data_IF_544574828171
#
_entry.id   IF_544574828171
#
_cell.length_a   1.000
_cell.length_b   1.000
_cell.length_c   1.000
_cell.angle_alpha   90.00
_cell.angle_beta   90.00
_cell.angle_gamma   90.00
#
_symmetry.space_group_name_H-M   'P 1'
#
loop_
_entity.id
_entity.type
_entity.pdbx_description
1 polymer ?
#
# COMPACT_ATOMS: atom_id res chain seq x y z
N UNK A 1 5.92 -9.06 19.36
CA UNK A 1 7.19 -8.59 19.03
C UNK A 1 6.67 -7.38 18.60
N UNK A 2 7.73 -5.97 19.05
CA UNK A 2 7.02 -4.47 18.11
C UNK A 2 8.19 -4.67 16.95
N UNK A 3 7.23 -4.45 15.63
CA UNK A 3 8.07 -3.92 14.29
C UNK A 3 7.59 -2.63 13.78
N UNK A 4 9.19 -1.98 13.18
CA UNK A 4 8.33 -0.52 13.28
C UNK A 4 8.33 -0.44 11.91
N UNK A 5 7.79 0.46 10.94
CA UNK A 5 6.81 0.30 9.41
C UNK A 5 7.63 2.00 9.05
N UNK A 6 8.89 2.14 8.54
CA UNK A 6 9.57 3.47 8.03
C UNK A 6 9.73 3.68 6.60
N UNK A 7 9.40 4.73 6.14
CA UNK A 7 7.80 5.85 6.82
C UNK A 7 6.27 4.75 6.48
N UNK A 8 5.57 5.17 7.29
CA UNK A 8 4.74 4.10 7.32
C UNK A 8 3.29 4.71 6.13
N UNK A 9 2.83 5.79 5.75
CA UNK A 9 2.36 6.51 5.13
C UNK A 9 2.83 6.38 3.39
N UNK A 10 3.85 5.91 3.44
CA UNK A 10 4.67 5.53 1.95
C UNK A 10 3.60 4.35 1.59
N UNK A 11 3.38 3.98 -0.20
CA UNK A 11 2.32 2.87 -0.20
C UNK A 11 3.58 1.30 -0.25
N UNK A 12 4.17 1.55 0.08
CA UNK A 12 5.48 0.21 0.34
C UNK A 12 4.88 0.34 1.83
N UNK A 13 4.90 0.91 3.10
CA UNK A 13 4.54 0.76 4.05
C UNK A 13 2.82 0.88 4.49
N UNK A 14 2.29 1.43 3.56
CA UNK A 14 0.87 0.72 3.40
C UNK A 14 0.52 -0.82 2.93
N UNK A 15 1.65 -0.86 2.13
CA UNK A 15 1.42 -2.35 1.46
C UNK A 15 2.07 -3.62 2.67
N UNK A 16 3.05 -3.58 3.61
CA UNK A 16 3.14 -3.81 4.78
C UNK A 16 2.14 -3.94 6.07
N UNK A 17 1.75 -2.83 6.11
CA UNK A 17 0.56 -2.73 7.08
C UNK A 17 -0.52 -3.73 6.53
N UNK A 18 -0.82 -4.24 5.52
CA UNK A 18 -2.03 -4.96 4.83
C UNK A 18 -1.81 -6.09 4.84
N UNK A 19 -0.24 -6.58 4.60
CA UNK A 19 0.21 -7.68 4.34
C UNK A 19 0.78 -8.27 5.84
N UNK A 20 0.16 -7.92 6.91
CA UNK A 20 0.71 -8.19 8.11
C UNK A 20 -0.61 -8.16 8.96
N UNK A 21 -1.67 -7.70 8.69
CA UNK A 21 -3.34 -8.37 9.45
C UNK A 21 -3.40 -9.52 9.56
N UNK A 22 -3.82 -10.05 10.84
CA UNK A 22 -3.71 -11.54 11.06
C UNK A 22 -2.59 -12.44 11.46
N UNK A 23 -1.11 -11.71 11.26
CA UNK A 23 -0.14 -11.93 11.71
C UNK A 23 0.03 -12.16 13.23
N UNK A 24 0.15 -13.04 13.84
CA UNK A 24 0.11 -13.40 15.91
C UNK A 24 1.38 -13.07 15.88
N UNK A 25 1.26 -12.20 17.02
CA UNK A 25 2.61 -12.22 17.94
C UNK A 25 3.38 -11.05 17.48
N UNK A 26 2.57 -10.46 16.55
CA UNK A 26 3.38 -8.73 15.91
C UNK A 26 2.66 -7.83 16.44
N UNK A 27 3.09 -6.66 16.95
CA UNK A 27 2.68 -5.45 16.55
C UNK A 27 3.02 -4.64 15.77
N UNK A 28 2.46 -4.26 14.68
CA UNK A 28 2.53 -3.25 14.08
C UNK A 28 3.26 -1.41 14.49
N UNK A 29 3.66 -1.30 14.35
CA UNK A 29 3.85 0.39 14.64
C UNK A 29 3.97 1.27 13.18
N UNK A 30 3.15 2.59 13.21
CA UNK A 30 3.54 3.27 12.02
C UNK A 30 4.82 4.44 12.45
N UNK A 31 5.48 4.58 12.13
CA UNK A 31 6.27 6.05 12.01
C UNK A 31 6.39 6.68 10.71
N UNK A 32 6.27 8.28 11.11
CA UNK A 32 6.49 9.21 10.20
C UNK A 32 7.03 10.05 10.69
N UNK A 33 7.58 11.10 9.84
CA UNK A 33 8.52 11.92 10.23
C UNK A 33 7.91 13.43 9.94
N UNK A 34 6.62 13.06 9.33
CA UNK A 34 5.93 14.39 8.93
C UNK A 34 4.33 13.42 8.57
N UNK A 35 3.19 14.33 9.11
CA UNK A 35 1.85 13.94 8.88
C UNK A 35 1.41 13.30 7.49
N UNK A 36 1.42 11.73 7.41
CA UNK A 36 0.62 11.74 6.16
C UNK A 36 -0.43 10.32 6.69
N UNK A 37 -0.80 9.23 5.42
CA UNK A 37 -1.72 8.99 5.86
C UNK A 37 -1.43 7.38 6.58
N UNK A 38 -0.37 7.22 7.29
CA UNK A 38 0.11 6.48 8.69
C UNK A 38 -0.85 6.20 9.49
N UNK A 39 -1.49 7.47 9.76
CA UNK A 39 -2.49 8.11 10.78
C UNK A 39 -4.03 6.68 10.44
N UNK A 40 -4.34 6.87 9.58
CA UNK A 40 -5.59 5.40 9.45
C UNK A 40 -5.19 4.25 9.23
N UNK A 41 -4.22 4.10 8.65
CA UNK A 41 -3.63 2.99 8.15
C UNK A 41 -2.73 2.16 9.74
N UNK A 42 -2.19 2.41 10.78
CA UNK A 42 -1.77 2.05 11.51
C UNK A 42 -2.27 2.28 13.13
N UNK A 43 -2.95 1.21 13.82
CA UNK A 43 -3.64 1.74 15.00
C UNK A 43 -2.50 2.21 15.70
N UNK A 44 -1.21 1.58 16.33
CA UNK A 44 -0.28 2.35 16.57
C UNK A 44 0.58 3.09 15.89
N UNK A 45 0.29 4.75 15.39
CA UNK A 45 0.78 5.40 15.03
C UNK A 45 1.66 6.35 15.74
N UNK A 46 2.92 7.22 15.32
CA UNK A 46 3.67 8.05 15.59
C UNK A 46 4.12 9.33 14.56
N UNK A 47 4.09 10.38 15.28
CA UNK A 47 4.14 11.22 14.34
C UNK A 47 5.38 12.09 14.63
N UNK A 48 6.64 11.75 15.55
CA UNK A 48 7.89 12.54 15.76
C UNK A 48 8.80 11.23 15.28
N UNK A 49 8.81 10.89 14.47
CA UNK A 49 10.15 10.31 13.89
C UNK A 49 11.01 10.63 13.18
N UNK A 50 12.12 11.36 13.32
CA UNK A 50 13.84 11.78 12.61
C UNK A 50 13.37 12.10 11.40
N UNK A 51 14.12 12.57 10.38
CA UNK A 51 14.44 12.93 8.98
C UNK A 51 15.54 12.01 9.02
N UNK A 52 15.63 11.24 7.89
CA UNK A 52 16.91 10.67 7.90
C UNK A 52 18.06 11.45 7.55
N UNK A 53 17.58 12.40 7.31
CA UNK A 53 19.54 13.64 6.68
C UNK A 53 18.80 14.53 7.97
N UNK A 54 18.95 14.56 9.33
CA UNK A 54 19.25 14.86 10.57
C UNK A 54 19.96 15.07 11.02
N UNK A 55 21.48 15.15 11.45
CA UNK A 55 22.66 15.02 11.94
C UNK A 55 22.40 14.15 13.06
N UNK A 56 21.37 14.22 13.90
CA UNK A 56 21.04 13.39 15.44
C UNK A 56 19.91 11.91 15.06
N UNK A 57 20.08 12.15 13.70
CA UNK A 57 18.65 10.91 13.51
C UNK A 57 19.28 10.00 14.34
N UNK A 58 20.49 9.01 14.37
CA UNK A 58 20.52 7.90 14.69
C UNK A 58 19.99 8.01 16.37
N UNK A 59 20.02 9.09 16.82
CA UNK A 59 20.13 9.27 18.65
C UNK A 59 18.69 9.02 18.54
N UNK A 60 18.12 9.98 17.83
CA UNK A 60 16.16 10.58 18.40
C UNK A 60 15.97 9.08 17.57
N UNK A 61 16.33 8.32 16.87
CA UNK A 61 15.70 7.16 16.36
C UNK A 61 16.09 5.90 17.30
N UNK A 62 16.89 5.96 18.00
CA UNK A 62 17.35 5.07 19.37
C UNK A 62 16.73 5.31 20.19
N UNK A 63 16.25 6.62 20.48
CA UNK A 63 15.68 6.69 21.62
C UNK A 63 13.87 6.03 21.71
N UNK A 64 13.37 6.18 20.20
CA UNK A 64 11.89 5.71 19.69
C UNK A 64 11.98 4.47 20.33
N UNK A 65 13.19 4.03 19.35
CA UNK A 65 13.40 2.52 19.14
C UNK A 65 13.00 1.40 21.12
N UNK A 66 13.53 2.12 22.04
CA UNK A 66 13.90 2.40 23.03
C UNK A 66 12.28 2.39 23.70
N UNK A 67 11.68 3.30 23.75
CA UNK A 67 10.38 3.93 24.39
C UNK A 67 9.43 3.16 24.04
N UNK A 68 9.55 2.12 22.61
CA UNK A 68 8.29 1.59 21.76
C UNK A 68 8.65 -0.02 22.16
N UNK A 69 9.73 -0.05 22.22
CA UNK A 69 10.26 -1.73 22.67
C UNK A 69 10.03 -1.80 21.25
N UNK A 70 10.70 -1.39 20.02
CA UNK A 70 10.45 -1.94 18.56
C UNK A 70 12.37 -3.11 18.34
N UNK A 71 11.58 -4.14 18.42
CA UNK A 71 12.73 -5.25 17.97
C UNK A 71 13.60 -4.73 16.77
N UNK A 72 12.35 -4.91 15.65
CA UNK A 72 13.43 -4.43 14.15
C UNK A 72 12.64 -3.23 13.43
N UNK A 73 13.01 -2.78 12.93
CA UNK A 73 12.57 -1.68 11.92
C UNK A 73 12.41 -2.25 10.20
N UNK A 74 11.11 -2.09 9.67
CA UNK A 74 11.02 -2.89 8.08
C UNK A 74 10.45 -1.39 7.24
N UNK A 75 11.56 -1.27 6.94
CA UNK A 75 12.13 0.37 6.27
C UNK A 75 11.25 0.25 4.77
N UNK A 76 10.52 1.54 4.40
CA UNK A 76 9.51 1.45 3.43
C UNK A 76 9.91 2.67 2.37
N UNK A 77 11.26 2.58 2.54
CA UNK A 77 11.63 3.79 1.21
C UNK A 77 13.14 3.92 0.88
N UNK A 78 13.03 3.91 -0.62
CA UNK A 78 14.61 3.63 -0.82
C UNK A 78 15.51 4.85 0.12
N UNK A 79 15.29 6.22 0.39
CA UNK A 79 16.17 6.53 0.95
C UNK A 79 16.49 6.55 2.37
N UNK A 80 15.31 5.50 3.11
CA UNK A 80 15.53 5.35 4.21
C UNK A 80 16.10 4.29 4.85
N UNK A 81 15.86 3.20 3.74
CA UNK A 81 16.77 2.03 3.48
C UNK A 81 18.30 2.44 3.60
N UNK A 82 18.56 3.07 2.51
CA UNK A 82 19.68 3.55 2.43
C UNK A 82 20.27 3.85 4.20
N UNK A 83 20.04 4.63 4.46
CA UNK A 83 20.51 5.48 5.63
C UNK A 83 20.42 4.53 6.61
N UNK A 84 19.14 3.74 7.02
CA UNK A 84 19.43 2.51 8.15
C UNK A 84 19.86 1.74 8.17
N UNK A 85 20.41 1.11 6.86
CA UNK A 85 21.30 -0.18 6.51
C UNK A 85 22.99 0.71 6.68
N UNK A 86 23.22 2.13 6.29
CA UNK A 86 24.46 2.26 6.78
C UNK A 86 24.47 2.69 7.82
N UNK A 87 23.80 3.19 9.07
CA UNK A 87 23.91 2.91 10.32
C UNK A 87 23.33 2.10 11.03
N UNK A 88 23.71 0.90 10.49
CA UNK A 88 22.97 -0.47 11.33
C UNK A 88 23.59 -0.62 12.21
N UNK A 89 24.89 -0.58 12.38
CA UNK A 89 25.62 -1.23 13.65
C UNK A 89 25.58 -0.15 14.68
N UNK A 90 24.82 1.64 14.60
CA UNK A 90 24.30 2.10 15.57
C UNK A 90 23.30 2.01 16.31
N UNK A 91 22.33 1.49 15.66
CA UNK A 91 20.54 1.68 15.51
C UNK A 91 20.84 -0.29 16.68
N UNK A 92 20.10 0.54 17.77
CA UNK A 92 19.47 -0.93 18.88
C UNK A 92 18.60 -1.88 18.45
N UNK A 93 18.33 -1.95 17.22
CA UNK A 93 17.39 -2.56 16.85
C UNK A 93 17.84 -3.18 15.48
N UNK A 94 17.24 -4.61 15.05
CA UNK A 94 17.58 -4.67 13.63
C UNK A 94 16.81 -4.54 12.56
N UNK A 95 17.07 -4.17 11.49
CA UNK A 95 16.97 -3.37 10.37
C UNK A 95 16.46 -5.08 9.35
N UNK A 96 15.26 -4.81 8.55
CA UNK A 96 14.75 -5.79 7.58
C UNK A 96 15.43 -5.78 6.43
N UNK A 97 15.71 -6.20 5.43
CA UNK A 97 16.29 -6.45 4.26
C UNK A 97 17.82 -6.75 4.11
N UNK A 98 17.90 -6.21 3.03
CA UNK A 98 19.63 -6.50 2.53
C UNK A 98 20.66 -5.65 2.92
N UNK A 99 21.98 -5.83 3.12
CA UNK A 99 22.86 -5.21 3.58
C UNK A 99 23.19 -3.88 3.06
N UNK A 100 23.96 -3.21 3.81
CA UNK A 100 24.17 -1.87 3.42
C UNK A 100 24.71 -1.91 1.49
N UNK A 101 25.83 -2.93 1.39
CA UNK A 101 26.30 -2.71 0.08
C UNK A 101 25.61 -2.92 -1.07
N UNK A 102 24.72 -3.88 -0.75
CA UNK A 102 23.27 -4.33 -2.00
C UNK A 102 22.49 -2.69 -1.81
N UNK A 103 22.24 -2.22 -0.64
CA UNK A 103 21.04 -1.03 -1.13
C UNK A 103 22.33 0.21 -1.30
N UNK A 104 23.51 0.28 -1.26
CA UNK A 104 23.97 1.41 -1.69
C UNK A 104 24.42 1.13 -3.35
N UNK A 105 24.52 0.00 -4.19
CA UNK A 105 24.80 -0.50 -5.86
C UNK A 105 23.36 -0.48 -6.16
N UNK A 106 22.28 -0.82 -5.60
CA UNK A 106 21.24 -0.66 -6.26
C UNK A 106 20.38 1.09 -5.91
N UNK A 107 21.13 2.36 -5.06
CA UNK A 107 20.51 3.53 -4.82
C UNK A 107 20.89 4.37 -5.94
N UNK A 108 21.60 4.16 -6.88
CA UNK A 108 22.38 4.26 -7.89
C UNK A 108 22.14 3.51 -9.38
N UNK A 109 21.68 4.43 -10.19
CA UNK A 109 21.08 4.13 -11.24
C UNK A 109 22.71 3.28 -12.12
N UNK A 110 23.08 4.61 -12.34
CA UNK A 110 24.41 4.57 -12.99
C UNK A 110 25.24 3.47 -12.53
N UNK A 111 25.69 3.33 -11.11
CA UNK A 111 26.38 2.10 -10.54
C UNK A 111 25.86 1.16 -10.68
N UNK A 112 24.63 0.52 -10.97
CA UNK A 112 23.30 -0.03 -11.50
C UNK A 112 23.59 -0.37 -12.76
N UNK A 113 23.98 0.39 -13.41
CA UNK A 113 24.01 -0.01 -14.85
C UNK A 113 26.05 -0.33 -15.35
N UNK A 114 26.79 0.60 -14.65
CA UNK A 114 28.59 0.20 -14.91
C UNK A 114 28.79 -1.64 -14.23
N UNK A 115 28.12 -1.84 -13.33
CA UNK A 115 27.82 -3.07 -12.30
C UNK A 115 27.68 -4.20 -13.47
N UNK A 116 26.37 -3.94 -14.21
CA UNK A 116 25.74 -5.26 -15.35
C UNK A 116 25.85 -4.97 -16.64
N UNK A 117 26.80 -4.05 -16.97
CA UNK A 117 27.27 -3.64 -18.52
C UNK A 117 27.81 -5.35 -18.91
N UNK A 118 27.57 -6.05 -19.65
CA UNK A 118 27.96 -7.38 -20.41
C UNK A 118 27.54 -8.50 -19.58
N UNK A 119 26.48 -8.21 -18.66
CA UNK A 119 25.99 -9.63 -17.79
C UNK A 119 24.49 -9.27 -17.92
N UNK A 120 23.88 -8.08 -18.17
CA UNK A 120 22.59 -7.97 -18.55
C UNK A 120 22.18 -6.91 -19.72
N UNK A 121 21.78 -6.74 -20.47
CA UNK A 121 20.86 -5.92 -21.27
C UNK A 121 20.42 -4.33 -19.96
N UNK A 122 20.93 -3.20 -19.78
CA UNK A 122 21.43 -2.04 -19.51
C UNK A 122 20.99 -1.20 -20.35
N UNK A 123 20.29 0.13 -20.24
CA UNK A 123 20.28 0.91 -21.55
C UNK A 123 21.69 1.64 -21.71
N UNK A 124 21.78 2.17 -23.09
CA UNK A 124 23.33 2.80 -23.34
C UNK A 124 22.93 3.90 -22.48
N UNK A 125 23.77 4.55 -21.73
CA UNK A 125 24.41 6.39 -20.72
C UNK A 125 25.06 7.02 -21.87
N UNK A 126 24.51 7.68 -22.54
CA UNK A 126 24.67 8.74 -23.47
C UNK A 126 25.62 10.15 -22.70
N UNK A 127 26.78 10.93 -23.27
CA UNK A 127 27.04 12.39 -22.60
C UNK A 127 26.53 13.17 -23.38
N UNK A 128 26.07 14.43 -23.61
CA UNK A 128 25.60 15.62 -23.87
C UNK A 128 25.88 15.28 -25.81
N UNK A 129 27.18 14.90 -26.27
CA UNK A 129 27.66 15.44 -27.25
C UNK A 129 27.04 14.27 -28.27
N UNK A 130 26.83 13.09 -27.52
CA UNK A 130 26.74 11.61 -28.51
C UNK A 130 25.34 11.64 -28.61
N UNK A 131 24.57 12.11 -28.19
CA UNK A 131 22.64 11.71 -27.74
C UNK A 131 22.11 11.30 -29.15
N UNK A 132 21.37 10.04 -29.21
CA UNK A 132 20.55 9.72 -30.27
C UNK A 132 18.97 9.93 -29.59
N UNK A 133 18.75 11.28 -30.64
CA UNK A 133 17.24 11.64 -30.04
C UNK A 133 16.31 10.70 -30.52
N UNK A 134 15.09 10.66 -29.60
CA UNK A 134 14.83 10.47 -28.35
C UNK A 134 15.49 9.81 -27.44
N UNK A 135 16.08 10.95 -26.38
CA UNK A 135 16.82 9.91 -25.46
C UNK A 135 16.12 10.42 -24.02
N UNK A 136 16.38 9.62 -22.71
CA UNK A 136 15.53 9.55 -21.87
C UNK A 136 16.45 9.91 -20.85
N UNK A 137 16.07 10.84 -19.92
CA UNK A 137 16.37 11.87 -18.95
C UNK A 137 16.12 11.37 -17.59
N UNK A 138 16.84 10.70 -16.18
CA UNK A 138 16.48 11.02 -15.07
C UNK A 138 17.69 11.28 -14.05
N UNK A 139 17.86 11.26 -12.88
CA UNK A 139 17.99 11.49 -11.93
C UNK A 139 18.96 10.17 -11.38
N UNK A 140 20.51 10.13 -11.54
CA UNK A 140 21.13 8.84 -10.85
C UNK A 140 20.19 8.05 -9.29
N UNK A 141 19.88 8.96 -8.69
CA UNK A 141 18.87 8.79 -7.34
C UNK A 141 17.94 8.93 -7.17
N UNK A 142 16.90 8.04 -7.24
CA UNK A 142 15.10 8.71 -8.02
C UNK A 142 14.26 7.29 -7.22
N UNK A 143 13.13 8.62 -7.40
CA UNK A 143 11.84 7.49 -7.08
C UNK A 143 10.51 8.12 -7.57
N UNK A 144 9.36 6.96 -8.08
CA UNK A 144 8.14 7.83 -8.49
C UNK A 144 8.18 9.05 -9.58
N UNK A 145 8.91 8.53 -10.71
CA UNK A 145 9.41 9.11 -11.91
C UNK A 145 9.42 10.69 -11.96
N UNK A 146 10.48 11.07 -10.54
CA UNK A 146 10.29 12.64 -9.70
C UNK A 146 12.07 13.06 -10.96
N UNK A 147 11.60 13.97 -11.57
CA UNK A 147 12.94 14.64 -12.66
C UNK A 147 13.16 13.62 -13.59
N UNK A 148 12.27 12.86 -14.23
CA UNK A 148 12.19 12.36 -15.50
C UNK A 148 11.50 13.06 -16.69
N UNK A 149 12.38 12.79 -17.30
CA UNK A 149 11.84 13.46 -19.01
C UNK A 149 12.32 12.86 -20.59
N UNK A 150 11.34 13.17 -21.21
CA UNK A 150 11.61 12.55 -22.60
C UNK A 150 12.63 14.04 -23.58
N UNK A 151 13.56 13.99 -23.63
CA UNK A 151 13.94 15.21 -24.75
C UNK A 151 14.27 14.32 -26.36
N UNK A 152 13.59 14.99 -27.10
CA UNK A 152 13.05 14.50 -28.25
C UNK A 152 14.23 15.20 -29.80
N UNK A 153 14.98 16.11 -28.88
CA UNK A 153 16.04 17.52 -29.79
C UNK A 153 16.92 17.31 -28.84
N UNK A 154 18.23 18.15 -29.51
CA UNK A 154 19.45 19.01 -28.47
C UNK A 154 18.48 20.15 -27.83
N UNK A 155 17.64 20.61 -28.27
CA UNK A 155 17.11 21.98 -27.40
C UNK A 155 16.40 21.10 -26.47
N UNK A 156 15.86 20.22 -26.35
CA UNK A 156 15.14 19.75 -25.26
C UNK A 156 15.79 19.09 -23.81
N UNK A 157 17.11 18.59 -24.34
CA UNK A 157 18.03 18.31 -23.52
C UNK A 157 18.95 19.09 -22.99
N UNK A 158 19.23 20.57 -23.73
CA UNK A 158 19.99 21.38 -23.21
C UNK A 158 19.05 22.12 -22.18
N UNK A 159 17.54 22.42 -22.74
CA UNK A 159 16.63 22.60 -21.50
C UNK A 159 16.49 22.29 -20.01
N UNK A 160 16.52 20.62 -20.17
CA UNK A 160 16.45 20.05 -18.88
C UNK A 160 18.30 20.12 -18.45
N UNK A 161 19.32 19.81 -18.82
CA UNK A 161 20.50 20.05 -18.48
C UNK A 161 20.43 20.81 -17.34
N UNK A 162 20.30 22.33 -17.95
CA UNK A 162 20.50 23.47 -17.91
C UNK A 162 19.57 23.37 -16.35
N UNK A 163 18.52 23.04 -16.20
CA UNK A 163 17.59 22.90 -15.02
C UNK A 163 18.48 22.03 -13.99
N UNK A 164 19.08 20.77 -13.95
CA UNK A 164 19.41 19.88 -13.55
C UNK A 164 20.10 19.27 -14.31
N UNK A 165 21.93 19.67 -14.53
CA UNK A 165 22.78 18.98 -14.77
C UNK A 165 23.34 17.99 -14.83
N UNK A 166 23.12 17.20 -13.70
CA UNK A 166 22.92 15.58 -12.48
C UNK A 166 22.60 13.92 -13.26
N UNK A 167 21.16 15.01 -14.18
CA UNK A 167 20.29 13.97 -14.57
C UNK A 167 21.43 12.94 -15.89
N UNK A 168 20.97 11.39 -15.66
CA UNK A 168 21.65 10.26 -16.99
C UNK A 168 20.96 10.36 -18.39
N UNK A 169 21.69 10.65 -19.17
CA UNK A 169 21.21 10.69 -20.74
C UNK A 169 21.14 9.35 -20.83
N UNK A 170 19.90 8.52 -21.06
CA UNK A 170 19.75 7.51 -21.60
C UNK A 170 19.35 6.85 -22.93
N UNK A 171 19.54 5.72 -23.49
CA UNK A 171 18.64 5.31 -23.90
C UNK A 171 17.12 5.25 -23.60
N UNK A 172 16.08 5.93 -25.22
CA UNK A 172 14.70 5.65 -25.15
C UNK A 172 14.45 4.12 -25.17
N UNK A 173 14.10 3.98 -24.12
CA UNK A 173 13.15 2.29 -24.23
C UNK A 173 11.90 2.72 -24.53
N UNK A 174 11.04 2.31 -25.83
CA UNK A 174 9.45 2.86 -26.09
C UNK A 174 8.42 1.27 -25.75
N UNK A 175 9.10 0.22 -25.78
CA UNK A 175 7.95 -0.75 -25.14
C UNK A 175 7.39 -1.37 -23.94
N UNK A 176 6.85 -2.70 -23.97
CA UNK A 176 6.38 -2.55 -22.76
C UNK A 176 7.14 -2.58 -21.35
N UNK A 177 6.93 -1.81 -20.32
CA UNK A 177 7.33 -2.04 -18.67
C UNK A 177 7.13 -3.30 -17.64
N UNK A 178 7.60 -3.79 -16.91
CA UNK A 178 7.65 -4.78 -16.25
C UNK A 178 8.51 -4.46 -14.99
N UNK A 179 7.28 -5.22 -14.22
CA UNK A 179 8.20 -5.18 -12.28
C UNK A 179 8.55 -6.59 -12.08
N UNK A 180 9.34 -7.11 -11.79
CA UNK A 180 9.59 -8.50 -11.54
C UNK A 180 9.78 -8.58 -9.62
N UNK A 181 9.07 -8.82 -9.06
CA UNK A 181 8.82 -9.25 -7.49
C UNK A 181 9.72 -10.52 -7.38
N UNK A 182 10.62 -10.40 -6.40
CA UNK A 182 11.47 -11.73 -6.32
C UNK A 182 11.91 -11.64 -4.70
N UNK A 183 11.95 -12.96 -4.35
CA UNK A 183 12.49 -13.15 -3.18
C UNK A 183 14.09 -13.60 -2.81
N UNK A 184 14.68 -13.77 -2.29
CA UNK A 184 16.29 -14.28 -2.12
C UNK A 184 16.09 -14.52 -0.18
N UNK A 185 16.13 -15.91 -0.09
CA UNK A 185 16.51 -16.46 1.60
C UNK A 185 17.85 -16.06 2.04
N UNK A 186 17.91 -16.06 3.51
CA UNK A 186 19.38 -15.97 4.51
C UNK A 186 20.16 -16.64 3.55
N UNK A 187 20.07 -17.51 3.10
CA UNK A 187 20.99 -18.74 2.49
C UNK A 187 21.67 -18.17 1.26
N UNK A 188 21.24 -17.13 0.95
CA UNK A 188 21.32 -16.49 -0.47
C UNK A 188 20.69 -17.64 -1.95
N UNK A 189 19.66 -18.35 -1.18
CA UNK A 189 18.68 -19.45 -2.36
C UNK A 189 17.29 -17.80 -3.07
N UNK A 190 17.58 -17.98 -4.32
CA UNK A 190 16.24 -17.19 -4.96
C UNK A 190 14.97 -18.09 -5.03
N UNK A 191 14.38 -17.89 -4.17
CA UNK A 191 13.01 -18.62 -3.62
C UNK A 191 11.72 -18.78 -4.76
N UNK A 192 11.63 -17.06 -4.86
CA UNK A 192 10.92 -16.65 -5.83
C UNK A 192 10.95 -15.61 -7.44
N UNK A 193 10.26 -15.91 -7.91
CA UNK A 193 10.30 -14.55 -9.03
C UNK A 193 9.33 -14.63 -9.51
N UNK A 194 8.31 -13.36 -9.85
CA UNK A 194 6.64 -12.65 -10.11
C UNK A 194 6.70 -11.73 -10.93
N UNK A 195 6.96 -11.74 -12.06
CA UNK A 195 7.08 -10.78 -12.97
C UNK A 195 5.29 -10.66 -13.19
N UNK A 196 5.59 -9.33 -14.07
CA UNK A 196 4.21 -8.62 -14.31
C UNK A 196 4.64 -7.43 -14.48
N UNK A 197 3.49 -7.45 -15.59
CA UNK A 197 2.94 -5.93 -16.76
C UNK A 197 2.38 -4.77 -15.67
N UNK A 198 3.26 -3.68 -16.71
CA UNK A 198 2.42 -2.46 -15.59
C UNK A 198 1.48 -2.25 -16.55
N UNK A 199 0.49 -2.55 -16.83
CA UNK A 199 -0.56 -1.71 -17.64
C UNK A 199 -0.87 -0.84 -17.55
N UNK A 200 -0.73 0.09 -16.83
CA UNK A 200 -1.30 1.28 -16.09
C UNK A 200 -0.47 2.00 -15.34
N UNK A 201 0.52 3.39 -15.48
CA UNK A 201 1.38 3.97 -14.68
C UNK A 201 0.94 5.39 -14.43
N UNK A 202 0.79 5.93 -13.22
CA UNK A 202 0.41 6.85 -12.61
C UNK A 202 1.61 8.00 -12.07
N UNK A 203 2.28 8.50 -12.06
CA UNK A 203 3.37 9.31 -11.29
C UNK A 203 4.52 8.72 -10.73
N UNK A 204 4.52 7.45 -12.29
CA UNK A 204 5.64 6.58 -11.88
C UNK A 204 5.56 5.23 -10.90
N UNK A 205 4.31 5.35 -10.32
CA UNK A 205 3.46 4.17 -9.60
C UNK A 205 2.80 3.17 -10.84
N UNK A 206 2.85 1.99 -10.39
CA UNK A 206 1.92 1.42 -11.33
C UNK A 206 0.79 0.98 -10.68
N UNK A 207 -0.25 1.56 -11.20
CA UNK A 207 -1.56 1.49 -10.68
C UNK A 207 -2.85 0.51 -11.26
N UNK A 208 -2.21 0.19 -12.59
CA UNK A 208 -2.42 -1.08 -12.85
C UNK A 208 -1.28 -2.29 -13.32
N UNK A 209 -1.90 -3.60 -13.01
CA UNK A 209 -0.87 -4.38 -13.04
C UNK A 209 -1.60 -5.95 -13.31
N UNK A 210 -1.00 -6.42 -14.27
CA UNK A 210 -1.82 -8.07 -14.52
C UNK A 210 -0.21 -9.31 -14.82
N UNK A 211 -0.27 -10.01 -13.69
CA UNK A 211 0.66 -11.30 -13.91
C UNK A 211 1.25 -11.46 -15.46
N UNK A 212 2.49 -11.79 -15.43
CA UNK A 212 2.96 -12.53 -16.55
C UNK A 212 3.91 -13.94 -16.32
N UNK A 213 3.58 -14.37 -17.49
CA UNK A 213 4.96 -15.46 -17.26
C UNK A 213 5.92 -15.58 -18.52
N UNK A 214 7.29 -15.93 -17.95
CA UNK A 214 8.23 -15.72 -19.26
C UNK A 214 9.61 -16.42 -18.27
N UNK A 215 10.33 -17.22 -19.18
CA UNK A 215 11.34 -17.43 -18.26
C UNK A 215 12.72 -16.45 -18.55
N UNK A 216 12.71 -15.71 -19.45
CA UNK A 216 13.42 -14.26 -19.76
C UNK A 216 13.61 -13.70 -18.24
N UNK A 217 12.39 -13.44 -17.33
CA UNK A 217 12.54 -13.03 -16.19
C UNK A 217 13.24 -13.71 -14.89
N UNK A 218 13.14 -15.11 -15.04
CA UNK A 218 13.87 -15.93 -13.80
C UNK A 218 15.55 -15.94 -14.67
N UNK A 219 15.52 -15.82 -15.51
CA UNK A 219 17.35 -15.66 -15.69
C UNK A 219 17.94 -14.21 -15.73
N UNK A 220 17.24 -12.99 -15.69
CA UNK A 220 17.73 -11.82 -15.11
C UNK A 220 17.48 -11.82 -13.85
N UNK A 221 16.28 -12.37 -13.29
CA UNK A 221 16.36 -12.66 -11.56
C UNK A 221 17.39 -13.26 -10.91
N UNK A 222 17.75 -14.28 -11.72
CA UNK A 222 19.44 -15.44 -11.23
C UNK A 222 20.72 -14.84 -11.09
N UNK A 223 20.64 -14.09 -12.32
CA UNK A 223 21.68 -12.91 -12.75
C UNK A 223 22.14 -12.02 -11.69
N UNK A 224 20.80 -11.67 -11.38
CA UNK A 224 21.01 -10.59 -10.54
C UNK A 224 21.27 -11.05 -8.85
N UNK A 225 20.48 -12.12 -8.41
CA UNK A 225 20.59 -12.66 -7.40
C UNK A 225 22.27 -13.02 -7.29
N UNK A 226 23.18 -13.46 -7.96
CA UNK A 226 24.69 -14.15 -8.39
C UNK A 226 24.98 -12.81 -7.79
N UNK A 227 25.15 -11.96 -8.25
CA UNK A 227 25.66 -10.61 -8.13
C UNK A 227 25.70 -9.58 -7.40
N UNK A 228 24.83 -9.48 -6.57
CA UNK A 228 23.86 -8.76 -5.31
C UNK A 228 23.78 -9.56 -4.31
N UNK A 229 24.47 -9.58 -3.00
CA UNK A 229 23.89 -10.15 -1.86
C UNK A 229 22.65 -9.40 -1.43
N UNK A 230 21.38 -10.18 -1.96
CA UNK A 230 19.95 -9.97 -1.76
C UNK A 230 19.89 -11.13 -0.34
N UNK A 231 18.66 -10.42 0.65
CA UNK A 231 18.28 -10.52 1.65
C UNK A 231 16.99 -10.43 2.16
N UNK A 232 15.49 -11.02 1.24
CA UNK A 232 14.35 -10.62 2.07
C UNK A 232 13.79 -10.43 0.41
N UNK A 233 12.92 -9.71 0.44
CA UNK A 233 12.12 -9.24 -0.60
C UNK A 233 13.05 -8.19 -1.48
N UNK A 234 12.72 -7.86 -2.59
CA UNK A 234 13.73 -7.19 -3.88
C UNK A 234 12.84 -7.28 -5.26
N UNK A 235 12.96 -5.92 -5.93
CA UNK A 235 12.38 -6.11 -7.38
C UNK A 235 13.51 -5.60 -8.44
N UNK A 236 12.96 -5.83 -9.30
CA UNK A 236 14.01 -5.16 -10.95
C UNK A 236 12.68 -4.92 -11.74
N UNK A 237 13.05 -3.34 -12.57
CA UNK A 237 12.67 -2.97 -13.34
C UNK A 237 13.57 -3.48 -14.39
N UNK A 238 12.23 -3.62 -15.68
CA UNK A 238 12.76 -3.77 -17.15
C UNK A 238 11.73 -3.59 -18.08
N UNK A 239 12.21 -2.56 -19.12
CA UNK A 239 11.62 -2.55 -20.30
C UNK A 239 11.92 -2.57 -21.52
N UNK A 240 10.81 -2.99 -22.40
CA UNK A 240 11.42 -3.29 -24.32
C UNK A 240 11.95 -2.31 -24.58
N UNK A 241 13.37 -2.99 -25.00
CA UNK A 241 13.56 -1.74 -26.39
C UNK A 241 13.12 -2.00 -27.75
N UNK A 242 13.62 -0.78 -28.43
CA UNK A 242 12.89 -0.95 -29.69
C UNK A 242 13.49 -2.27 -30.51
N UNK A 243 14.19 -2.47 -29.91
CA UNK A 243 14.22 -4.12 -31.01
C UNK A 243 13.43 -5.23 -29.71
N UNK A 244 12.95 -5.38 -28.92
CA UNK A 244 11.80 -5.98 -28.34
C UNK A 244 12.97 -6.92 -26.88
N UNK A 245 14.20 -6.52 -27.01
CA UNK A 245 14.87 -7.00 -25.70
C UNK A 245 14.38 -6.31 -24.56
N UNK A 246 14.40 -7.24 -23.43
CA UNK A 246 14.50 -6.79 -22.24
C UNK A 246 15.48 -5.76 -21.12
N UNK A 247 15.14 -5.09 -21.17
CA UNK A 247 16.34 -3.78 -20.76
C UNK A 247 16.71 -3.24 -19.70
N UNK A 248 17.09 -4.04 -18.54
CA UNK A 248 17.33 -3.00 -16.89
C UNK A 248 17.22 -2.05 -16.76
N UNK A 249 15.99 -1.68 -15.62
CA UNK A 249 15.96 0.11 -15.44
C UNK A 249 16.53 0.15 -14.37
N UNK A 250 16.20 -0.51 -12.98
CA UNK A 250 16.43 -0.40 -11.67
C UNK A 250 16.40 -1.40 -11.01
N UNK A 251 17.19 -1.54 -10.19
CA UNK A 251 16.68 -2.83 -9.09
C UNK A 251 16.49 -2.34 -7.74
N UNK A 252 15.59 -2.93 -6.54
CA UNK A 252 15.64 -1.98 -5.29
C UNK A 252 15.03 -3.20 -4.61
N UNK A 253 16.25 -2.98 -3.15
CA UNK A 253 15.90 -4.27 -2.37
C UNK A 253 14.76 -4.09 -1.11
N UNK A 254 13.67 -4.52 -1.56
CA UNK A 254 12.74 -3.90 -0.65
C UNK A 254 11.26 -4.39 -1.45
N UNK A 255 10.09 -4.12 -1.01
CA UNK A 255 9.00 -4.38 -1.10
C UNK A 255 8.96 -3.58 -2.53
N UNK A 256 7.96 -4.55 -3.58
CA UNK A 256 7.52 -3.20 -4.55
C UNK A 256 6.04 -2.53 -3.80
N UNK A 257 6.10 -1.65 -4.54
CA UNK A 257 4.55 -0.61 -3.91
C UNK A 257 3.03 -1.83 -4.84
N UNK A 258 3.70 -2.40 -5.93
CA UNK A 258 2.33 -3.18 -6.33
C UNK A 258 2.27 -4.73 -6.29
N UNK A 259 3.39 -4.69 -5.37
CA UNK A 259 3.52 -7.06 -4.83
C UNK A 259 2.10 -7.16 -4.01
N UNK A 260 1.65 -6.42 -3.69
CA UNK A 260 -0.01 -6.57 -3.43
C UNK A 260 -0.56 -7.98 -4.32
N UNK A 261 -0.40 -7.99 -5.33
CA UNK A 261 -0.36 -8.88 -6.48
C UNK A 261 0.05 -10.46 -6.64
N UNK A 262 1.64 -10.32 -6.12
CA UNK A 262 1.87 -11.35 -5.26
C UNK A 262 0.98 -12.41 -3.94
N UNK A 263 1.12 -11.15 -3.37
CA UNK A 263 -0.15 -11.51 -1.86
C UNK A 263 -1.30 -12.28 -2.09
N UNK A 264 -1.67 -12.05 -3.63
CA UNK A 264 -3.21 -12.28 -3.48
C UNK A 264 -3.03 -13.71 -4.04
N UNK A 265 -2.09 -13.90 -4.81
CA UNK A 265 -1.28 -15.34 -5.36
C UNK A 265 -0.93 -15.97 -4.47
N UNK A 266 -0.86 -15.89 -2.92
CA UNK A 266 -0.08 -16.57 -1.81
C UNK A 266 0.79 -16.47 -1.21
N UNK A 267 1.55 -15.17 -1.94
CA UNK A 267 3.09 -15.38 -2.09
C UNK A 267 3.14 -13.32 -1.37
N UNK A 268 3.03 -13.73 0.18
CA UNK A 268 3.44 -12.95 0.94
C UNK A 268 4.82 -12.24 1.11
N UNK A 269 5.30 -11.38 0.28
CA UNK A 269 6.49 -10.94 0.65
C UNK A 269 7.02 -10.07 1.27
N UNK A 270 5.96 -8.95 2.10
CA UNK A 270 6.76 -8.93 3.79
C UNK A 270 6.84 -9.34 4.41
N UNK A 271 5.83 -10.72 4.85
CA UNK A 271 5.95 -11.65 5.81
C UNK A 271 7.00 -12.79 5.83
N UNK A 272 7.33 -13.29 4.41
CA UNK A 272 8.12 -14.18 3.99
C UNK A 272 9.94 -13.26 4.41
N UNK A 273 9.72 -11.94 3.90
CA UNK A 273 11.11 -11.06 4.37
C UNK A 273 11.25 -10.92 5.85
N UNK A 274 10.46 -11.06 6.75
CA UNK A 274 10.20 -10.65 8.09
C UNK A 274 10.37 -12.50 8.56
N UNK A 275 9.82 -13.84 8.08
CA UNK A 275 10.46 -14.63 8.89
C UNK A 275 11.74 -15.10 8.48
N UNK A 276 12.21 -14.73 7.35
CA UNK A 276 13.54 -15.26 6.80
C UNK A 276 14.35 -14.12 7.56
N UNK A 277 14.10 -13.42 8.17
CA UNK A 277 14.61 -12.23 9.11
C UNK A 277 15.14 -13.17 10.55
N UNK A 278 13.89 -13.80 10.76
CA UNK A 278 14.20 -14.68 11.99
C UNK A 278 14.79 -15.85 11.55
N UNK A 279 15.26 -16.21 10.69
CA UNK A 279 16.07 -17.26 10.37
C UNK A 279 15.33 -18.44 10.68
N UNK A 280 13.55 -18.53 9.94
CA UNK A 280 12.63 -19.07 10.06
C UNK A 280 12.69 -19.47 8.46
N UNK A 281 13.14 -21.02 8.52
CA UNK A 281 12.86 -21.74 7.12
C UNK A 281 11.16 -21.57 6.48
N UNK A 282 11.51 -20.78 5.10
CA UNK A 282 10.39 -20.05 4.81
C UNK A 282 10.17 -21.68 3.21
N UNK A 283 8.72 -22.02 2.88
CA UNK A 283 8.31 -22.50 1.20
C UNK A 283 7.24 -21.44 0.77
N UNK A 284 7.26 -21.66 -0.12
CA UNK A 284 6.27 -20.59 -1.12
C UNK A 284 5.83 -21.73 -1.68
N UNK A 285 4.55 -21.42 -1.28
CA UNK A 285 3.53 -22.23 -2.95
C UNK A 285 2.50 -20.29 -3.63
N UNK A 286 2.76 -20.85 -4.70
CA UNK A 286 1.87 -19.96 -5.37
C UNK A 286 0.33 -20.35 -6.03
N UNK A 287 -0.52 -19.87 -5.72
CA UNK A 287 -2.16 -20.13 -6.59
C UNK A 287 -1.53 -20.32 -8.14
N UNK A 288 -2.54 -21.00 -8.76
CA UNK A 288 -2.36 -21.00 -10.29
C UNK A 288 -3.43 -20.41 -10.65
N UNK A 289 -4.01 -19.03 -10.31
CA UNK A 289 -4.70 -18.44 -11.53
C UNK A 289 -3.90 -16.83 -12.02
N UNK A 290 -4.76 -16.81 -12.68
CA UNK A 290 -5.05 -15.11 -13.35
C UNK A 290 -5.35 -14.24 -12.12
N UNK A 291 -4.51 -13.08 -12.42
CA UNK A 291 -4.88 -12.26 -11.18
C UNK A 291 -4.18 -10.46 -12.14
N UNK A 292 -5.45 -9.75 -11.72
CA UNK A 292 -4.54 -8.35 -12.49
C UNK A 292 -5.41 -7.42 -11.08
N UNK A 293 -4.52 -6.55 -10.96
CA UNK A 293 -4.67 -5.62 -9.90
C UNK A 293 -5.15 -4.20 -10.40
N UNK A 294 -5.96 -3.78 -10.40
CA UNK A 294 -5.99 -2.01 -10.03
C UNK A 294 -6.44 -1.18 -8.70
N UNK A 295 -5.41 -0.10 -8.86
CA UNK A 295 -5.79 0.80 -7.62
C UNK A 295 -6.12 2.16 -7.73
N UNK A 296 -6.84 2.68 -7.28
CA UNK A 296 -7.43 4.31 -7.08
C UNK A 296 -6.54 4.51 -5.91
N UNK A 297 -7.26 6.13 -5.16
CA UNK A 297 -7.05 6.43 -4.23
C UNK A 297 -8.64 6.58 -3.14
N UNK A 298 -8.02 6.29 -1.58
CA UNK A 298 -8.92 6.10 -1.34
C UNK A 298 -9.63 7.03 -0.24
N UNK A 299 -10.39 7.79 0.52
CA UNK A 299 -10.94 8.29 1.80
C UNK A 299 -10.69 7.83 2.76
N UNK A 300 -10.40 8.29 3.83
CA UNK A 300 -10.35 8.28 5.38
C UNK A 300 -10.85 9.05 6.11
N UNK A 301 -11.39 9.08 6.81
CA UNK A 301 -12.29 10.06 7.74
C UNK A 301 -12.15 9.86 9.04
N UNK A 302 -11.50 11.02 9.93
CA UNK A 302 -11.87 11.12 11.43
C UNK A 302 -12.83 12.29 11.52
N UNK A 303 -14.31 11.50 12.07
CA UNK A 303 -15.07 12.32 12.83
C UNK A 303 -15.24 12.93 14.12
N UNK A 304 -15.86 13.84 14.55
CA UNK A 304 -15.52 14.45 15.59
C UNK A 304 -16.84 13.96 16.44
N UNK A 305 -17.56 13.42 15.96
CA UNK A 305 -18.80 12.45 16.83
C UNK A 305 -18.49 11.53 17.44
N UNK A 306 -19.25 11.67 18.85
CA UNK A 306 -19.93 10.56 19.63
C UNK A 306 -21.34 10.11 19.91
N UNK A 307 -21.15 8.97 19.81
CA UNK A 307 -22.78 8.08 19.49
C UNK A 307 -22.52 6.81 20.52
N UNK A 308 -23.61 6.62 20.98
CA UNK A 308 -23.52 4.89 21.37
C UNK A 308 -24.99 4.11 20.80
N UNK A 309 -25.82 5.15 20.06
CA UNK A 309 -26.96 4.14 19.79
C UNK A 309 -26.97 4.57 17.81
N UNK A 310 -27.20 3.42 16.73
CA UNK A 310 -27.31 3.27 15.68
C UNK A 310 -28.75 3.77 15.05
N UNK A 311 -29.00 4.49 14.46
CA UNK A 311 -30.23 3.77 13.74
C UNK A 311 -30.21 3.56 12.31
N UNK A 312 -30.81 2.85 11.63
CA UNK A 312 -30.61 2.75 9.94
C UNK A 312 -31.89 1.92 9.48
N UNK A 313 -31.84 2.68 8.35
CA UNK A 313 -33.75 1.72 7.66
C UNK A 313 -33.38 0.83 7.11
N UNK A 314 -34.25 -0.14 6.82
CA UNK A 314 -33.81 -1.25 5.84
C UNK A 314 -34.25 -1.37 4.94
N UNK A 315 -35.33 -0.40 4.38
CA UNK A 315 -35.47 -0.69 2.64
C UNK A 315 -33.70 0.34 2.32
N UNK A 316 -33.24 0.25 0.79
CA UNK A 316 -32.21 0.81 0.30
C UNK A 316 -30.92 1.25 1.15
N UNK A 317 -31.44 0.59 2.14
CA UNK A 317 -29.86 1.01 3.44
C UNK A 317 -29.41 -0.44 3.49
N UNK A 318 -29.83 -1.42 4.62
CA UNK A 318 -29.28 -2.23 5.20
C UNK A 318 -29.85 -3.44 3.68
N UNK A 319 -31.21 -3.16 2.86
CA UNK A 319 -31.11 -4.33 2.22
C UNK A 319 -31.61 -3.37 0.52
N UNK A 320 -30.83 -3.78 -0.17
CA UNK A 320 -30.74 -2.97 -1.58
C UNK A 320 -31.04 -4.31 -2.77
N UNK A 321 -31.97 -4.21 -3.65
CA UNK A 321 -32.14 -4.95 -4.70
C UNK A 321 -32.63 -6.55 -3.98
N UNK A 322 -32.89 -6.76 -2.72
CA UNK A 322 -33.26 -7.65 -1.77
C UNK A 322 -32.22 -8.86 -1.40
N UNK A 323 -31.11 -8.32 -1.82
CA UNK A 323 -30.07 -8.32 -1.06
C UNK A 323 -29.54 -7.28 -0.09
N UNK A 324 -28.41 -8.18 1.12
CA UNK A 324 -28.19 -8.00 1.98
C UNK A 324 -26.68 -6.73 1.54
N UNK A 325 -26.77 -5.45 2.45
CA UNK A 325 -26.08 -4.23 1.47
C UNK A 325 -24.18 -4.52 2.45
N UNK A 326 -23.46 -5.01 1.70
CA UNK A 326 -22.31 -5.55 2.53
C UNK A 326 -21.76 -4.67 3.53
N UNK A 327 -21.46 -3.33 2.65
CA UNK A 327 -20.94 -2.15 3.50
C UNK A 327 -21.18 -2.16 4.71
N UNK A 328 -22.82 -1.67 5.00
CA UNK A 328 -23.93 -1.53 5.99
C UNK A 328 -23.36 -2.63 7.25
N UNK A 329 -23.11 -4.09 6.58
CA UNK A 329 -23.04 -4.68 7.48
C UNK A 329 -22.10 -5.27 8.34
N UNK A 330 -20.81 -4.44 7.24
CA UNK A 330 -19.46 -4.18 7.93
C UNK A 330 -19.75 -3.19 8.85
N UNK A 331 -19.91 -2.20 8.73
CA UNK A 331 -20.13 -1.20 9.64
C UNK A 331 -21.45 -1.70 11.03
N UNK A 332 -22.13 -2.27 10.51
CA UNK A 332 -23.12 -2.62 11.87
C UNK A 332 -22.13 -3.72 13.14
N UNK A 333 -21.23 -4.62 12.40
CA UNK A 333 -20.42 -5.52 12.91
C UNK A 333 -19.19 -4.54 13.98
N UNK A 334 -18.78 -3.93 13.22
CA UNK A 334 -17.92 -2.88 13.87
C UNK A 334 -18.35 -1.79 14.99
N UNK A 335 -19.70 -1.36 14.73
CA UNK A 335 -20.28 -0.94 15.53
C UNK A 335 -20.71 -1.64 16.62
N UNK A 336 -21.07 -2.66 16.70
CA UNK A 336 -21.32 -4.10 17.66
C UNK A 336 -20.22 -3.91 18.38
N UNK A 337 -18.68 -4.35 17.70
CA UNK A 337 -17.55 -4.51 18.71
C UNK A 337 -17.31 -3.40 19.01
N UNK A 338 -17.55 -1.88 18.80
CA UNK A 338 -17.38 -1.03 19.98
C UNK A 338 -18.41 -0.84 21.28
N UNK A 339 -19.53 -1.71 20.93
CA UNK A 339 -20.84 -2.06 22.24
C UNK A 339 -21.74 -0.79 21.89
N UNK A 340 -21.62 -0.39 20.50
CA UNK A 340 -22.98 0.32 20.13
C UNK A 340 -23.88 -0.45 19.94
N UNK A 341 -25.49 0.08 20.32
CA UNK A 341 -26.84 -0.26 20.23
C UNK A 341 -27.49 -0.49 18.62
N UNK A 342 -27.46 -1.18 18.17
CA UNK A 342 -27.93 -1.18 16.73
C UNK A 342 -29.51 -1.40 16.36
N UNK A 343 -30.43 -0.18 16.28
CA UNK A 343 -31.48 0.24 16.03
C UNK A 343 -32.11 -0.13 14.38
N UNK A 344 -33.11 -0.57 13.96
CA UNK A 344 -33.56 -0.83 13.07
C UNK A 344 -35.46 -0.09 13.22
N UNK A 345 -35.38 0.97 12.12
CA UNK A 345 -36.30 1.39 11.99
C UNK A 345 -37.15 2.11 10.83
N UNK A 346 -37.59 0.76 10.22
CA UNK A 346 -38.56 0.91 8.92
C UNK A 346 -39.78 1.08 8.77
N UNK A 347 -40.05 1.83 7.56
CA UNK A 347 -41.54 1.45 6.86
C UNK A 347 -42.15 0.39 5.79
N UNK A 348 -40.93 -0.73 6.28
CA UNK A 348 -41.10 -1.53 5.33
C UNK A 348 -42.62 -1.84 5.13
N UNK A 349 -42.84 -2.70 3.59
CA UNK A 349 -44.40 -2.85 3.47
C UNK A 349 -44.57 -4.12 2.67
N UNK A 350 -43.71 -4.93 2.23
CA UNK A 350 -43.79 -5.93 1.85
C UNK A 350 -43.50 -7.45 2.72
N UNK A 351 -44.46 -7.00 4.09
CA UNK A 351 -44.16 -8.35 4.80
C UNK A 351 -43.70 -7.78 6.40
N UNK A 352 -43.73 -8.54 7.30
CA UNK A 352 -42.98 -8.53 8.50
C UNK A 352 -41.46 -8.53 8.50
N UNK A 353 -41.00 -7.32 9.14
CA UNK A 353 -39.53 -7.21 8.79
C UNK A 353 -39.01 -8.07 9.62
N UNK A 354 -39.17 -8.47 10.73
CA UNK A 354 -38.53 -9.95 11.56
C UNK A 354 -38.00 -11.56 10.62
N UNK A 355 -39.14 -11.56 9.55
CA UNK A 355 -39.22 -12.48 8.92
C UNK A 355 -38.08 -12.27 7.75
N UNK A 356 -37.72 -11.17 7.04
CA UNK A 356 -37.53 -10.91 5.80
C UNK A 356 -35.83 -10.66 6.45
N UNK A 357 -35.53 -9.90 7.74
CA UNK A 357 -34.49 -10.10 8.59
C UNK A 357 -33.82 -11.61 8.46
N UNK A 358 -34.75 -12.90 9.40
CA UNK A 358 -34.21 -14.09 9.27
C UNK A 358 -33.75 -15.01 8.08
N UNK A 359 -34.73 -13.92 6.88
CA UNK A 359 -34.53 -14.89 5.62
C UNK A 359 -33.20 -14.39 5.11
N UNK A 360 -32.75 -12.98 5.23
CA UNK A 360 -31.21 -12.28 5.57
C UNK A 360 -30.16 -12.76 5.65
N UNK A 361 -30.33 -13.57 7.13
CA UNK A 361 -29.69 -14.17 8.03
C UNK A 361 -29.02 -12.72 8.64
N UNK A 362 -29.73 -11.95 8.87
CA UNK A 362 -28.75 -10.56 9.57
C UNK A 362 -29.97 -9.89 11.01
N UNK A 363 -31.18 -10.76 11.06
CA UNK A 363 -31.75 -10.56 12.12
C UNK A 363 -30.65 -10.24 13.59
N UNK A 364 -30.22 -11.03 13.86
CA UNK A 364 -29.29 -10.57 14.90
C UNK A 364 -28.29 -9.70 15.33
N UNK A 365 -28.13 -8.92 14.35
CA UNK A 365 -27.39 -7.68 13.84
C UNK A 365 -28.06 -6.42 14.68
N UNK A 366 -29.48 -6.72 15.37
CA UNK A 366 -30.29 -5.68 15.60
C UNK A 366 -30.63 -5.81 17.31
N UNK A 367 -30.18 -4.89 18.09
CA UNK A 367 -30.94 -4.98 19.16
C UNK A 367 -32.31 -5.14 19.22
N UNK A 368 -33.09 -4.20 18.43
CA UNK A 368 -34.03 -3.40 18.42
C UNK A 368 -34.69 -3.16 16.73
N UNK A 369 -35.78 -3.84 16.38
CA UNK A 369 -36.52 -3.96 15.27
C UNK A 369 -38.11 -3.35 15.68
N UNK A 370 -38.30 -2.13 14.56
CA UNK A 370 -39.28 -1.48 14.94
C UNK A 370 -39.72 -1.12 13.33
N UNK A 371 -40.61 -1.83 12.92
CA UNK A 371 -41.88 -1.35 11.62
C UNK A 371 -43.01 -0.14 12.02
N UNK A 372 -42.26 0.85 11.50
CA UNK A 372 -43.46 1.76 11.66
C UNK A 372 -44.38 2.05 10.66
N UNK A 373 -45.81 2.99 11.01
CA UNK A 373 -46.47 2.83 10.24
C UNK A 373 -46.67 4.63 9.32
N UNK A 374 -46.85 4.95 8.77
CA UNK A 374 -46.96 6.03 7.57
C UNK A 374 -47.42 7.07 8.21
N UNK A 375 -48.27 7.18 9.32
CA UNK A 375 -48.09 8.16 10.29
C UNK A 375 -47.40 8.60 11.58
N UNK A 376 -46.35 8.27 11.53
CA UNK A 376 -45.50 8.64 12.81
C UNK A 376 -44.09 8.91 12.14
N UNK A 377 -43.22 9.87 12.59
CA UNK A 377 -42.04 10.30 11.95
C UNK A 377 -41.12 9.38 12.55
N UNK A 378 -39.33 8.84 11.93
CA UNK A 378 -38.83 8.28 12.56
C UNK A 378 -38.27 8.86 13.08
N UNK A 379 -37.91 10.41 13.29
CA UNK A 379 -37.50 11.30 14.28
C UNK A 379 -38.04 11.09 15.88
N UNK A 380 -39.56 11.04 16.03
CA UNK A 380 -39.92 10.10 17.50
C UNK A 380 -39.32 9.05 17.70
N UNK A 381 -38.69 8.51 17.30
CA UNK A 381 -37.75 7.52 18.12
C UNK A 381 -36.65 6.93 18.51
N UNK A 382 -35.81 8.19 17.25
CA UNK A 382 -34.44 8.26 17.63
C UNK A 382 -33.79 9.42 19.24
N UNK A 383 -33.01 8.46 19.77
CA UNK A 383 -32.51 8.90 21.35
C UNK A 383 -31.33 10.28 20.33
N UNK A 384 -31.14 11.23 21.42
CA UNK A 384 -30.32 12.41 21.75
C UNK A 384 -28.95 11.88 21.25
N UNK A 385 -28.33 10.46 21.82
CA UNK A 385 -27.28 10.03 21.82
C UNK A 385 -26.70 8.88 20.44
N UNK A 386 -27.08 9.37 18.90
CA UNK A 386 -27.67 8.89 17.88
C UNK A 386 -26.49 9.31 16.72
N UNK A 387 -26.50 8.08 15.96
CA UNK A 387 -26.41 8.44 14.31
C UNK A 387 -27.95 7.77 13.88
N UNK A 388 -28.00 8.52 13.07
CA UNK A 388 -29.20 7.96 11.74
C UNK A 388 -29.05 8.02 10.67
N UNK A 389 -28.81 6.97 9.92
CA UNK A 389 -28.50 6.05 8.65
C UNK A 389 -30.06 5.60 7.80
N UNK A 390 -30.28 6.54 6.42
CA UNK A 390 -31.53 6.59 5.62
C UNK A 390 -30.81 7.27 4.17
N UNK A 391 -31.77 6.73 3.34
CA UNK A 391 -31.21 6.97 1.74
C UNK A 391 -32.25 8.23 1.54
N UNK A 392 -33.30 8.36 2.77
CA UNK A 392 -34.39 9.48 2.76
C UNK A 392 -33.80 10.58 2.95
N UNK A 393 -33.67 11.78 2.43
CA UNK A 393 -33.43 13.27 2.37
C UNK A 393 -34.20 13.38 3.37
N UNK A 394 -35.89 13.55 2.98
CA UNK A 394 -37.02 13.85 3.89
C UNK A 394 -36.81 13.27 5.70
N UNK A 395 -36.37 12.18 5.81
CA UNK A 395 -36.49 11.46 6.93
C UNK A 395 -34.98 11.82 7.77
N UNK A 396 -33.54 12.02 7.20
CA UNK A 396 -32.85 12.68 7.54
C UNK A 396 -32.80 13.82 8.00
N UNK A 397 -33.37 14.67 7.13
CA UNK A 397 -33.76 16.21 7.32
C UNK A 397 -34.83 16.23 8.95
N UNK A 398 -35.61 15.48 9.17
CA UNK A 398 -36.25 15.62 10.00
C UNK A 398 -35.90 15.47 11.55
N UNK A 399 -34.75 13.59 11.66
CA UNK A 399 -34.01 13.56 12.49
C UNK A 399 -32.67 14.74 12.83
N UNK A 400 -31.89 15.19 11.49
CA UNK A 400 -31.39 16.49 11.78
C UNK A 400 -32.01 17.70 12.72
N UNK A 401 -32.86 18.03 12.59
CA UNK A 401 -33.68 19.03 13.24
C UNK A 401 -33.28 19.54 14.62
N UNK A 402 -33.10 17.23 15.22
CA UNK A 402 -33.00 17.30 16.41
C UNK A 402 -31.73 17.46 17.04
N UNK A 403 -30.59 17.80 16.17
CA UNK A 403 -29.13 18.19 16.05
C UNK A 403 -28.51 16.77 16.13
N UNK A 404 -29.19 15.63 15.99
CA UNK A 404 -28.41 14.41 15.35
C UNK A 404 -27.73 14.17 14.36
N UNK A 405 -26.42 13.48 13.84
CA UNK A 405 -25.52 13.34 13.21
C UNK A 405 -26.38 12.70 11.69
N UNK A 406 -26.39 13.11 10.73
CA UNK A 406 -27.48 12.01 9.73
C UNK A 406 -26.21 11.81 8.87
N UNK A 407 -26.84 10.36 8.00
CA UNK A 407 -25.77 9.76 6.90
C UNK A 407 -26.61 8.88 5.73
N UNK A 408 -26.92 9.37 4.20
CA UNK A 408 -27.38 8.96 3.49
C UNK A 408 -26.34 7.53 3.25
N UNK A 409 -26.64 6.34 3.04
CA UNK A 409 -26.01 4.78 2.86
C UNK A 409 -24.41 5.16 1.97
N UNK A 410 -24.66 5.75 1.17
CA UNK A 410 -23.20 6.46 0.33
C UNK A 410 -22.04 6.84 1.42
N UNK A 411 -22.39 7.78 2.45
CA UNK A 411 -21.72 8.12 3.85
C UNK A 411 -21.08 7.54 4.57
N UNK A 412 -21.66 6.14 4.50
CA UNK A 412 -21.05 4.58 5.43
C UNK A 412 -20.08 5.04 5.74
N UNK A 413 -19.07 5.34 4.80
CA UNK A 413 -17.24 5.27 4.45
C UNK A 413 -16.95 5.78 5.24
N UNK A 414 -17.65 6.69 5.53
CA UNK A 414 -17.06 7.97 6.64
C UNK A 414 -17.08 7.83 8.38
N UNK A 415 -17.79 6.40 8.29
CA UNK A 415 -18.38 5.85 9.79
C UNK A 415 -17.42 4.44 9.56
N UNK A 416 -16.62 4.01 8.88
CA UNK A 416 -15.89 2.75 8.73
C UNK A 416 -14.38 2.96 9.27
N UNK A 417 -13.80 2.36 10.19
CA UNK A 417 -12.48 1.96 10.27
C UNK A 417 -11.65 0.76 9.61
N UNK A 418 -10.42 0.86 9.21
CA UNK A 418 -9.85 -0.01 9.25
C UNK A 418 -9.15 -0.97 9.69
#
# INVERSE_FOLDING_TARGET
>A
MNILVFPCGSEIGLEISRAFVGVKGVRLIGGSSVPDHGRFAFPNYREDFPDVRDEDFVDKMNLLVEQEQIRCIFPAHDSVIFELTRHRAQLRCEVIGSAYEACFLCRSKGRTYQHFQGILPVPVVYTRDNAPFPVFLKPDAGQGSKGTFIARRRSDLDFYLEKDPSLLILEYLPGEEYTVDCFTDENRELRFVGPRRRSRILNGISVGTIRVQADEFTDMARAINERIELNGAWFFQVKRSATGVLTLMEIAPRIGGSSGLCRVQGVNLPVLSYYNHLHLSVKIHCNDFDAEMDRSWSSRYKLNIEYSHVYIDFDDCVCMDGMVNPSVVKFLIQAINQKKQIHLLSRHSQGPLVEELARLRIRDLFDEVRQIGTDCSKADFVKDDSIFIDDSFAERQDVAKKGIPVFSVDAVEALMMD
#
